data_IF_827453383867
#
_entry.id   IF_827453383867
#
_cell.length_a   1.000
_cell.length_b   1.000
_cell.length_c   1.000
_cell.angle_alpha   90.00
_cell.angle_beta   90.00
_cell.angle_gamma   90.00
#
_symmetry.space_group_name_H-M   'P 1'
#
loop_
_entity.id
_entity.type
_entity.pdbx_description
1 polymer ?
#
# COMPACT_ATOMS: atom_id res chain seq x y z
N UNK A 1 1.49 12.40 12.30
CA UNK A 1 1.10 11.71 14.31
C UNK A 1 0.14 12.39 14.73
N UNK A 2 -0.55 11.05 15.17
CA UNK A 2 -1.85 11.62 15.73
C UNK A 2 -1.88 11.41 17.63
N UNK A 3 -0.93 12.70 17.94
CA UNK A 3 -0.50 12.68 19.47
C UNK A 3 -1.57 12.88 20.40
N UNK A 4 -2.58 13.76 19.67
CA UNK A 4 -4.34 13.93 20.19
C UNK A 4 -4.76 12.20 20.46
N UNK A 5 -4.62 11.90 20.16
CA UNK A 5 -5.02 10.36 20.01
C UNK A 5 -3.86 9.09 21.21
N UNK A 6 -3.08 9.61 21.53
CA UNK A 6 -2.02 9.11 22.25
C UNK A 6 -2.49 9.76 24.05
N UNK A 7 -2.55 11.14 23.82
CA UNK A 7 -2.94 11.97 25.05
C UNK A 7 -4.26 11.87 25.19
N UNK A 8 -5.23 11.41 24.72
CA UNK A 8 -7.00 10.77 24.70
C UNK A 8 -6.39 9.20 25.68
N UNK A 9 -5.92 8.42 25.19
CA UNK A 9 -5.39 7.11 25.46
C UNK A 9 -4.84 6.88 26.66
N UNK A 10 -3.98 8.30 27.28
CA UNK A 10 -3.33 8.39 28.42
C UNK A 10 -4.65 8.63 29.67
N UNK A 11 -5.02 9.32 29.22
CA UNK A 11 -6.09 10.80 30.15
C UNK A 11 -7.26 9.40 30.39
N UNK A 12 -7.79 8.47 29.44
CA UNK A 12 -8.89 7.58 29.75
C UNK A 12 -8.60 6.77 30.80
N UNK A 13 -6.90 5.90 31.29
CA UNK A 13 -6.65 5.49 31.94
C UNK A 13 -6.34 5.90 33.17
N UNK A 14 -6.46 7.28 33.25
CA UNK A 14 -6.44 8.09 34.13
C UNK A 14 -5.22 8.21 34.98
N UNK A 15 -3.95 7.74 33.63
CA UNK A 15 -2.38 7.98 34.16
C UNK A 15 -2.14 9.00 33.83
N UNK A 16 -0.81 9.49 34.85
CA UNK A 16 0.26 10.85 34.49
C UNK A 16 1.20 10.33 33.43
N UNK A 17 2.06 11.73 32.95
CA UNK A 17 3.01 11.31 32.05
C UNK A 17 4.29 10.67 33.00
N UNK A 18 4.15 10.96 34.23
CA UNK A 18 5.67 10.27 35.18
C UNK A 18 4.88 8.60 35.56
N UNK A 19 3.79 8.34 35.59
CA UNK A 19 2.90 6.96 35.88
C UNK A 19 3.44 6.24 34.08
N UNK A 20 3.01 6.99 33.01
CA UNK A 20 3.03 6.40 32.17
C UNK A 20 4.38 5.73 31.70
N UNK A 21 5.60 6.36 32.12
CA UNK A 21 6.74 6.76 31.36
C UNK A 21 7.19 6.02 32.48
N UNK A 22 6.85 5.39 33.51
CA UNK A 22 7.77 4.53 34.45
C UNK A 22 8.37 3.23 33.73
N UNK A 23 9.45 3.17 33.98
CA UNK A 23 10.12 1.82 33.80
C UNK A 23 10.26 1.44 31.85
N UNK A 24 10.11 2.85 31.31
CA UNK A 24 9.79 2.62 29.71
C UNK A 24 11.06 3.65 29.58
N UNK A 25 10.79 5.43 29.50
CA UNK A 25 11.77 6.27 29.41
C UNK A 25 11.20 7.33 30.54
N UNK A 26 12.06 8.23 30.00
CA UNK A 26 12.40 9.70 31.02
C UNK A 26 10.86 10.27 31.26
N UNK A 27 10.07 11.11 32.02
CA UNK A 27 8.89 12.10 32.14
C UNK A 27 9.44 12.99 31.13
N UNK A 28 10.49 13.67 30.79
CA UNK A 28 10.62 14.88 30.38
C UNK A 28 10.69 14.14 28.89
N UNK A 29 10.82 13.22 28.31
CA UNK A 29 10.62 12.41 26.86
C UNK A 29 9.24 12.62 26.95
N UNK A 30 8.53 11.85 27.76
CA UNK A 30 7.50 12.11 27.21
C UNK A 30 6.94 13.42 27.13
N UNK A 31 6.77 14.08 27.89
CA UNK A 31 6.50 15.46 28.11
C UNK A 31 7.25 16.19 26.13
N UNK A 32 7.92 15.90 26.02
CA UNK A 32 8.38 16.59 24.71
C UNK A 32 7.39 15.75 23.66
N UNK A 33 7.30 14.25 23.77
CA UNK A 33 6.71 14.11 22.40
C UNK A 33 5.37 14.67 22.70
N UNK A 34 4.22 14.52 23.79
CA UNK A 34 3.27 14.99 23.88
C UNK A 34 2.90 16.54 23.55
N UNK A 35 3.75 17.41 24.01
CA UNK A 35 3.82 18.97 24.15
C UNK A 35 4.09 19.39 22.54
N UNK A 36 5.43 18.35 22.21
CA UNK A 36 6.52 19.51 20.92
C UNK A 36 6.48 18.69 19.93
N UNK A 37 5.60 17.76 19.66
CA UNK A 37 5.21 16.24 18.93
C UNK A 37 7.12 15.67 18.80
N UNK A 38 7.98 15.51 19.44
CA UNK A 38 9.46 15.01 19.37
C UNK A 38 9.01 13.29 19.22
N UNK A 39 8.79 12.56 18.54
CA UNK A 39 8.71 10.95 18.62
C UNK A 39 10.10 10.59 18.83
N UNK A 40 9.92 9.60 20.51
CA UNK A 40 10.77 9.08 20.83
C UNK A 40 11.38 7.74 20.08
N UNK A 41 12.79 7.07 20.16
CA UNK A 41 12.63 6.27 19.61
C UNK A 41 11.67 4.99 19.54
N UNK A 42 11.03 4.40 18.38
CA UNK A 42 10.42 3.35 17.91
C UNK A 42 10.19 2.24 19.01
N UNK A 43 11.25 1.89 19.88
CA UNK A 43 11.37 0.85 20.58
C UNK A 43 10.39 1.03 21.99
N UNK A 44 11.01 2.74 22.33
CA UNK A 44 10.28 3.17 23.20
C UNK A 44 8.86 3.74 22.92
N UNK A 45 8.36 3.76 21.89
CA UNK A 45 7.09 4.25 21.55
C UNK A 45 6.02 3.36 21.29
N UNK A 46 6.44 1.84 20.64
CA UNK A 46 5.70 0.86 20.94
C UNK A 46 5.49 0.13 22.04
N UNK A 47 6.40 0.53 23.49
CA UNK A 47 6.38 0.03 24.57
C UNK A 47 5.19 1.00 25.41
N UNK A 48 5.34 2.30 25.44
CA UNK A 48 4.62 3.25 25.43
C UNK A 48 2.71 2.82 24.93
N UNK A 49 2.68 2.61 24.02
CA UNK A 49 1.60 2.04 22.90
C UNK A 49 1.02 0.61 23.97
N UNK A 50 1.95 -0.38 24.14
CA UNK A 50 1.31 -1.45 24.56
C UNK A 50 0.89 -1.63 26.47
N UNK A 51 1.55 -0.37 26.86
CA UNK A 51 1.27 -0.03 28.10
C UNK A 51 -0.15 0.89 28.08
N UNK A 52 -0.81 1.38 27.27
CA UNK A 52 -1.95 2.25 26.87
C UNK A 52 -3.37 1.06 26.24
N UNK A 53 -3.32 -0.05 26.25
CA UNK A 53 -3.66 -0.92 24.87
C UNK A 53 -4.13 0.02 23.71
N UNK A 54 -3.22 0.91 23.18
CA UNK A 54 -3.34 1.56 22.16
C UNK A 54 -2.52 0.89 20.84
N UNK A 55 -3.11 0.26 19.85
CA UNK A 55 -2.61 0.14 18.73
C UNK A 55 -1.45 0.85 17.83
N UNK A 56 0.08 0.69 17.47
CA UNK A 56 0.64 1.57 16.91
C UNK A 56 0.34 2.56 15.69
N UNK A 57 -0.35 1.78 15.05
CA UNK A 57 -0.74 2.20 13.61
C UNK A 57 -2.33 2.82 13.94
N UNK A 58 -2.80 3.32 14.90
CA UNK A 58 -3.91 4.42 15.19
C UNK A 58 -3.36 5.88 15.44
N UNK A 59 -2.17 5.47 16.10
CA UNK A 59 -0.97 7.08 16.25
C UNK A 59 -0.64 7.83 14.54
N UNK A 60 -0.31 6.53 13.74
CA UNK A 60 0.05 7.13 12.16
C UNK A 60 -1.18 7.49 11.75
N UNK A 61 -1.67 8.45 11.39
CA UNK A 61 -2.53 8.91 10.25
C UNK A 61 -2.88 7.78 9.44
N UNK A 62 -3.47 7.25 9.04
CA UNK A 62 -3.33 6.47 7.86
C UNK A 62 -3.24 7.00 6.68
N UNK A 63 -2.08 6.62 6.21
CA UNK A 63 -1.69 7.44 5.31
C UNK A 63 -2.50 6.64 4.26
N UNK A 64 -3.57 7.44 4.03
CA UNK A 64 -4.78 6.82 3.20
C UNK A 64 -4.61 6.33 1.93
N UNK A 65 -4.03 5.14 1.50
CA UNK A 65 -4.72 4.17 0.83
C UNK A 65 -5.96 4.17 1.44
N UNK A 66 -6.63 5.13 0.83
CA UNK A 66 -8.15 5.29 0.61
C UNK A 66 -8.73 3.81 0.04
N UNK A 67 -9.00 2.86 1.18
CA UNK A 67 -9.81 2.06 1.17
C UNK A 67 -10.71 1.79 0.04
N UNK A 68 -10.67 2.52 -1.06
CA UNK A 68 -11.41 2.72 -2.13
C UNK A 68 -12.05 1.01 -2.54
N UNK A 69 -13.22 0.95 -3.10
CA UNK A 69 -14.02 0.18 -3.75
C UNK A 69 -12.99 -0.31 -4.57
N UNK A 70 -12.24 0.42 -5.72
CA UNK A 70 -10.95 0.13 -6.45
C UNK A 70 -10.25 -0.87 -5.70
N UNK A 71 -9.66 -0.42 -4.49
CA UNK A 71 -8.48 -0.99 -3.97
C UNK A 71 -8.67 -2.52 -3.74
N UNK A 72 -10.19 -3.11 -3.05
CA UNK A 72 -10.69 -4.11 -2.31
C UNK A 72 -10.43 -4.68 -4.08
N UNK A 73 -11.60 -4.55 -5.00
CA UNK A 73 -11.49 -5.12 -6.43
C UNK A 73 -10.37 -5.50 -7.05
N UNK A 74 -8.99 -4.38 -6.89
CA UNK A 74 -7.44 -4.91 -7.30
C UNK A 74 -6.65 -5.53 -6.19
N UNK A 75 -7.02 -6.11 -5.08
CA UNK A 75 -6.40 -7.12 -4.09
C UNK A 75 -7.35 -8.24 -4.32
N UNK A 76 -8.44 -8.47 -4.70
CA UNK A 76 -9.29 -9.64 -5.52
C UNK A 76 -8.79 -9.97 -6.63
N UNK A 77 -9.15 -9.54 -7.24
CA UNK A 77 -8.21 -9.54 -8.91
C UNK A 77 -7.02 -10.14 -8.84
N UNK A 78 -5.39 -10.06 -7.84
CA UNK A 78 -4.74 -9.87 -7.51
C UNK A 78 -4.32 -11.43 -7.35
N UNK A 79 -5.24 -11.87 -5.99
CA UNK A 79 -5.30 -13.31 -5.33
C UNK A 79 -6.38 -13.83 -6.83
N UNK A 80 -6.94 -13.93 -7.44
CA UNK A 80 -7.67 -14.51 -8.51
C UNK A 80 -6.33 -14.57 -9.65
N UNK A 81 -5.53 -14.05 -9.81
CA UNK A 81 -4.05 -13.99 -10.93
C UNK A 81 -3.64 -15.22 -10.28
N UNK A 82 -3.15 -14.76 -9.14
CA UNK A 82 -1.86 -15.77 -8.35
C UNK A 82 -2.84 -17.31 -8.05
N UNK A 83 -4.30 -17.69 -8.20
CA UNK A 83 -5.12 -18.65 -8.09
C UNK A 83 -4.98 -19.27 -9.58
N UNK A 84 -5.29 -18.50 -10.46
CA UNK A 84 -5.46 -18.80 -12.02
C UNK A 84 -6.55 -18.62 -12.13
N UNK A 85 -7.49 -18.17 -11.54
CA UNK A 85 -8.54 -17.51 -12.12
C UNK A 85 -8.79 -16.13 -12.98
N UNK A 86 -8.27 -16.28 -14.30
CA UNK A 86 -8.05 -15.37 -14.69
C UNK A 86 -9.20 -14.67 -14.85
N UNK A 87 -10.50 -15.38 -15.57
CA UNK A 87 -11.47 -14.50 -15.99
C UNK A 87 -12.49 -13.82 -14.71
N UNK A 88 -12.48 -14.42 -13.63
CA UNK A 88 -12.72 -13.42 -12.32
C UNK A 88 -12.05 -11.88 -12.04
N UNK A 89 -10.11 -12.86 -12.20
CA UNK A 89 -9.39 -11.09 -12.13
C UNK A 89 -9.65 -10.04 -13.24
N UNK A 90 -10.27 -10.94 -14.89
CA UNK A 90 -10.50 -9.68 -15.89
C UNK A 90 -12.18 -9.22 -15.50
N UNK A 91 -13.24 -9.80 -14.85
CA UNK A 91 -14.02 -9.30 -14.56
C UNK A 91 -14.32 -7.95 -13.93
N UNK A 92 -13.55 -8.68 -12.45
CA UNK A 92 -12.96 -7.55 -11.16
C UNK A 92 -12.09 -6.17 -11.70
N UNK A 93 -11.35 -6.25 -12.90
CA UNK A 93 -10.34 -5.18 -13.45
C UNK A 93 -11.41 -4.48 -14.29
N UNK A 94 -12.41 -4.91 -14.62
CA UNK A 94 -13.25 -4.18 -15.64
C UNK A 94 -13.94 -2.97 -15.12
N UNK A 95 -14.67 -3.65 -13.90
CA UNK A 95 -15.80 -3.21 -13.04
C UNK A 95 -14.79 -1.89 -12.35
N UNK A 96 -13.85 -1.67 -12.80
CA UNK A 96 -12.62 -0.70 -11.90
C UNK A 96 -13.08 0.62 -13.07
N UNK A 97 -13.89 1.68 -12.54
CA UNK A 97 -13.61 3.30 -13.61
C UNK A 97 -12.02 4.00 -13.42
N UNK A 98 -10.83 3.91 -14.30
CA UNK A 98 -9.81 4.71 -13.96
C UNK A 98 -9.74 6.23 -13.51
N UNK A 99 -10.46 6.62 -13.86
CA UNK A 99 -11.35 8.23 -13.40
C UNK A 99 -11.80 8.21 -11.58
N UNK A 100 -11.81 6.81 -11.46
CA UNK A 100 -12.20 6.87 -9.87
C UNK A 100 -10.67 7.03 -8.92
N UNK A 101 -9.31 6.19 -9.91
CA UNK A 101 -8.44 6.36 -9.44
C UNK A 101 -7.35 7.40 -9.13
N UNK A 102 -7.34 8.46 -8.19
CA UNK A 102 -7.09 9.85 -8.19
C UNK A 102 -5.11 9.47 -8.25
N UNK A 103 -4.85 8.25 -7.29
CA UNK A 103 -3.89 7.81 -7.15
C UNK A 103 -2.22 7.22 -7.87
N UNK A 104 -1.64 7.94 -8.59
CA UNK A 104 -0.87 7.06 -9.05
C UNK A 104 -0.24 5.85 -8.99
N UNK A 105 0.06 5.33 -8.02
CA UNK A 105 0.29 4.18 -7.56
C UNK A 105 -0.60 3.02 -7.72
N UNK A 106 -2.22 3.50 -7.37
CA UNK A 106 -3.08 2.53 -7.38
C UNK A 106 -3.02 2.55 -9.42
N UNK A 107 -2.94 3.29 -9.84
CA UNK A 107 -3.18 3.36 -11.27
C UNK A 107 -2.01 2.81 -11.67
N UNK A 108 -1.40 2.73 -11.54
CA UNK A 108 0.39 1.69 -11.87
C UNK A 108 -0.28 0.34 -11.42
N UNK A 109 -0.42 0.06 -10.11
CA UNK A 109 -0.73 -1.28 -9.99
C UNK A 109 -2.01 -1.67 -10.73
N UNK A 110 -3.38 -1.07 -11.04
CA UNK A 110 -3.99 -1.65 -11.67
C UNK A 110 -3.86 -2.13 -13.31
N UNK A 111 -2.32 -1.22 -14.02
CA UNK A 111 -2.22 -1.16 -15.55
C UNK A 111 -1.45 -3.00 -15.23
N UNK A 112 -0.45 -3.01 -13.72
CA UNK A 112 0.37 -4.04 -13.61
C UNK A 112 -0.72 -5.37 -13.78
N UNK A 113 -1.76 -5.15 -13.25
CA UNK A 113 -2.35 -6.53 -12.63
C UNK A 113 -3.09 -6.73 -13.93
N UNK A 114 -3.81 -5.93 -14.92
CA UNK A 114 -4.73 -6.10 -16.09
C UNK A 114 -3.58 -6.66 -17.38
N UNK A 115 -1.99 -6.06 -17.24
CA UNK A 115 -1.64 -6.53 -17.99
C UNK A 115 -0.87 -8.03 -17.72
N UNK A 116 -0.87 -8.20 -16.57
CA UNK A 116 -0.44 -9.62 -16.52
C UNK A 116 -2.15 -11.10 -16.49
N UNK A 117 -3.09 -10.41 -16.59
CA UNK A 117 -4.31 -10.85 -16.75
C UNK A 117 -4.58 -11.06 -18.48
N UNK A 118 -3.76 -9.97 -19.01
CA UNK A 118 -3.70 -9.98 -20.40
C UNK A 118 -3.01 -11.29 -20.91
N UNK A 119 -1.90 -11.53 -20.81
CA UNK A 119 -1.16 -12.29 -20.73
C UNK A 119 -1.13 -13.72 -20.65
N UNK A 120 -2.14 -14.14 -19.16
CA UNK A 120 -2.76 -15.30 -18.93
C UNK A 120 -3.45 -15.79 -19.79
N UNK A 121 -4.87 -14.88 -20.05
CA UNK A 121 -5.77 -14.96 -20.98
C UNK A 121 -5.19 -14.99 -22.47
N UNK A 122 -4.25 -15.08 -23.21
CA UNK A 122 -3.55 -14.63 -24.43
C UNK A 122 -4.31 -13.40 -25.17
N UNK A 123 -4.23 -12.33 -24.38
CA UNK A 123 -4.61 -11.61 -25.49
C UNK A 123 -4.20 -10.98 -26.44
N UNK A 124 -4.41 -10.15 -26.98
CA UNK A 124 -3.58 -9.72 -28.45
C UNK A 124 -2.06 -8.87 -28.05
N UNK A 125 -1.09 -9.01 -28.08
CA UNK A 125 0.61 -8.97 -28.09
C UNK A 125 0.11 -7.28 -28.02
N UNK A 126 -0.38 -6.61 -29.18
CA UNK A 126 -0.36 -5.11 -29.34
C UNK A 126 -1.08 -4.65 -27.60
N UNK A 127 -2.50 -5.17 -27.81
CA UNK A 127 -2.99 -4.48 -25.93
C UNK A 127 -1.86 -4.53 -25.44
N UNK A 128 -2.10 -5.72 -24.39
CA UNK A 128 -0.83 -5.85 -23.43
C UNK A 128 0.68 -5.09 -23.39
N UNK A 129 1.20 -4.97 -24.82
CA UNK A 129 2.66 -3.89 -24.56
C UNK A 129 1.68 -2.19 -24.59
N UNK A 130 0.45 -2.17 -25.28
CA UNK A 130 -0.24 -0.87 -24.54
C UNK A 130 -0.42 -0.65 -23.48
N UNK A 131 -0.55 -1.65 -22.70
CA UNK A 131 -1.07 -1.67 -21.06
C UNK A 131 0.50 -1.47 -19.99
N UNK A 132 1.24 -1.98 -20.66
CA UNK A 132 2.12 -1.94 -19.96
C UNK A 132 3.44 -0.78 -20.21
N UNK A 133 2.70 -0.04 -21.33
CA UNK A 133 3.31 1.23 -21.60
C UNK A 133 2.72 2.53 -21.02
N UNK A 134 1.51 1.83 -20.43
CA UNK A 134 0.89 3.32 -19.47
C UNK A 134 1.72 3.49 -17.99
N UNK A 135 2.58 1.89 -17.77
CA UNK A 135 3.51 1.94 -16.48
C UNK A 135 5.01 2.73 -17.00
N UNK A 136 5.40 2.22 -18.23
CA UNK A 136 6.78 3.31 -18.45
C UNK A 136 6.66 4.91 -18.95
N UNK A 137 5.63 5.37 -19.13
CA UNK A 137 5.26 6.37 -19.25
C UNK A 137 5.60 7.70 -18.37
N UNK A 138 5.31 7.24 -17.33
CA UNK A 138 4.84 7.61 -16.21
C UNK A 138 6.33 8.39 -15.90
N UNK A 139 6.67 9.45 -15.25
CA UNK A 139 7.92 10.34 -15.25
C UNK A 139 8.52 10.07 -13.53
N UNK A 140 7.93 10.07 -12.69
CA UNK A 140 8.28 9.72 -11.56
C UNK A 140 8.87 8.40 -10.81
N UNK A 141 9.98 8.67 -11.05
CA UNK A 141 10.83 7.58 -10.74
C UNK A 141 10.79 6.98 -9.40
N UNK A 142 10.41 7.85 -7.90
CA UNK A 142 10.38 7.63 -7.04
C UNK A 142 9.74 6.58 -6.26
N UNK A 143 8.40 6.24 -6.74
CA UNK A 143 7.25 5.09 -6.06
C UNK A 143 7.22 4.45 -7.72
N UNK A 144 8.08 4.57 -8.72
CA UNK A 144 7.06 3.42 -10.13
C UNK A 144 8.43 2.38 -10.04
N UNK A 145 9.30 2.76 -9.54
CA UNK A 145 10.31 1.25 -10.00
C UNK A 145 10.34 -0.03 -9.78
N UNK A 146 9.36 -0.21 -8.66
CA UNK A 146 8.61 -1.59 -9.22
C UNK A 146 8.08 -2.32 -10.03
N UNK A 147 6.99 -0.83 -10.25
CA UNK A 147 5.94 -1.31 -11.14
C UNK A 147 6.96 -1.66 -12.82
N UNK A 148 7.80 -0.71 -12.81
CA UNK A 148 8.52 -0.42 -14.41
C UNK A 148 9.57 -1.96 -14.51
N UNK A 149 9.78 -2.68 -13.07
CA UNK A 149 10.21 -3.90 -13.19
C UNK A 149 9.45 -4.88 -13.29
N UNK A 150 8.41 -5.19 -13.35
CA UNK A 150 7.38 -5.70 -13.36
C UNK A 150 6.74 -5.12 -14.80
N UNK A 151 6.77 -4.46 -15.68
CA UNK A 151 6.17 -4.02 -16.94
C UNK A 151 7.65 -4.67 -17.52
N UNK A 152 7.92 -4.44 -17.58
CA UNK A 152 9.29 -5.08 -18.42
C UNK A 152 9.68 -6.50 -18.04
N UNK A 153 9.21 -7.18 -17.05
CA UNK A 153 8.93 -8.78 -16.70
C UNK A 153 8.13 -9.39 -18.17
N UNK A 154 6.75 -8.62 -17.72
CA UNK A 154 5.65 -8.93 -18.73
C UNK A 154 5.74 -8.70 -20.07
N UNK A 155 6.52 -7.62 -20.49
CA UNK A 155 7.03 -7.54 -21.77
C UNK A 155 8.22 -8.59 -22.33
N UNK A 156 8.86 -9.01 -21.50
CA UNK A 156 9.66 -10.16 -21.66
C UNK A 156 9.07 -11.14 -21.56
N UNK A 157 8.19 -11.47 -21.00
CA UNK A 157 7.01 -12.73 -21.47
C UNK A 157 6.57 -13.14 -22.45
N UNK A 158 5.87 -12.07 -22.75
CA UNK A 158 5.37 -11.87 -24.32
C UNK A 158 6.06 -12.38 -25.32
N UNK A 159 7.24 -11.35 -25.54
CA UNK A 159 8.36 -11.61 -26.79
C UNK A 159 9.12 -12.85 -26.30
N UNK A 160 9.30 -13.76 -25.30
CA UNK A 160 9.26 -14.86 -25.42
C UNK A 160 8.57 -16.28 -25.90
N UNK A 161 7.50 -15.80 -26.03
CA UNK A 161 6.32 -16.83 -25.96
C UNK A 161 6.48 -16.67 -27.83
N UNK A 162 6.12 -15.06 -28.48
CA UNK A 162 6.32 -15.28 -29.54
C UNK A 162 7.24 -16.11 -30.56
N UNK A 163 8.59 -16.36 -29.84
CA UNK A 163 10.07 -17.11 -30.46
C UNK A 163 9.76 -18.15 -30.24
N UNK A 164 8.86 -18.75 -29.34
CA UNK A 164 8.87 -20.82 -29.48
C UNK A 164 7.05 -20.61 -30.03
N UNK A 165 7.30 -20.99 -31.56
CA UNK A 165 6.09 -21.73 -32.03
C UNK A 165 6.37 -22.95 -31.95
N UNK A 166 5.41 -23.61 -31.08
CA UNK A 166 5.17 -24.47 -30.23
C UNK A 166 4.95 -25.76 -32.05
#
# INVERSE_FOLDING_TARGET
MNIERFIEARKALALSQMELAEGICTQATLSRFENNGQVPNLKILIKLCNRLNLPLGELFPKVGVKYTEATEKMNKAEFFLITSEYDQASDLLRSIALSEIEENSLALRFHYLNGFVMIAQQISVTDILFTFDQILLVDDRSETEIFRLLAYTGIGMVYSREKSPG
#
